data_IF_952404906202
#
_entry.id   IF_952404906202
#
_cell.length_a   1.000
_cell.length_b   1.000
_cell.length_c   1.000
_cell.angle_alpha   90.00
_cell.angle_beta   90.00
_cell.angle_gamma   90.00
#
_symmetry.space_group_name_H-M   'P 1'
#
loop_
_entity.id
_entity.type
_entity.pdbx_description
1 polymer ?
#
# COMPACT_ATOMS: atom_id res chain seq x y z
N UNK A 1 13.73 25.79 18.36
CA UNK A 1 13.79 24.78 17.70
C UNK A 1 14.03 24.11 19.52
N UNK A 2 12.84 24.48 20.63
CA UNK A 2 12.88 23.86 21.86
C UNK A 2 12.02 22.74 22.37
N UNK A 3 11.64 22.43 21.57
CA UNK A 3 10.37 21.60 21.73
C UNK A 3 10.23 20.12 21.15
N UNK A 4 11.34 19.86 20.75
CA UNK A 4 11.30 18.25 20.64
C UNK A 4 12.48 17.24 21.81
N UNK A 5 11.61 17.27 22.80
CA UNK A 5 11.79 16.47 24.26
C UNK A 5 10.66 14.88 23.64
N UNK A 6 11.33 13.98 23.10
CA UNK A 6 10.60 12.70 22.65
C UNK A 6 9.89 12.81 24.45
N UNK A 7 8.39 12.41 24.33
CA UNK A 7 7.44 11.63 25.63
C UNK A 7 7.44 10.52 25.30
N UNK A 8 8.08 9.63 26.31
CA UNK A 8 7.82 8.14 26.03
C UNK A 8 6.47 8.07 26.01
N UNK A 9 5.42 8.51 26.77
CA UNK A 9 4.15 8.43 26.85
C UNK A 9 3.53 8.71 25.33
N UNK A 10 3.80 9.85 25.18
CA UNK A 10 3.26 10.39 24.12
C UNK A 10 3.56 8.99 22.31
N UNK A 11 5.00 8.65 22.48
CA UNK A 11 5.04 7.72 21.72
C UNK A 11 3.99 6.33 22.34
N UNK A 12 4.12 6.12 23.21
CA UNK A 12 3.21 4.67 23.61
C UNK A 12 1.69 4.62 23.36
N UNK A 13 1.26 5.94 23.56
CA UNK A 13 -0.20 6.59 23.21
C UNK A 13 -0.03 6.46 21.61
N UNK A 14 0.67 7.26 20.76
CA UNK A 14 1.01 7.01 19.26
C UNK A 14 1.03 5.11 18.70
N UNK A 15 1.51 4.93 19.58
CA UNK A 15 1.36 3.15 19.33
C UNK A 15 0.28 2.40 19.46
N UNK A 16 -0.40 2.78 20.67
CA UNK A 16 -1.84 2.16 21.09
C UNK A 16 -2.69 2.65 19.88
N UNK A 17 -2.91 3.67 19.55
CA UNK A 17 -3.58 4.44 18.32
C UNK A 17 -3.83 3.74 17.28
N UNK A 18 -2.78 3.27 16.49
CA UNK A 18 -2.47 3.02 15.44
C UNK A 18 -2.73 0.90 15.43
N UNK A 19 -2.83 0.34 16.96
CA UNK A 19 -3.51 -0.52 17.03
C UNK A 19 -4.86 -0.87 16.82
N UNK A 20 -6.00 0.77 16.50
CA UNK A 20 -7.39 0.43 16.44
C UNK A 20 -7.88 0.13 14.84
N UNK A 21 -8.94 1.07 14.49
CA UNK A 21 -9.37 1.70 13.53
C UNK A 21 -8.84 1.89 12.32
N UNK A 22 -7.08 2.48 12.53
CA UNK A 22 -6.61 2.58 11.13
C UNK A 22 -5.53 1.10 10.90
N UNK A 23 -5.58 0.34 11.61
CA UNK A 23 -4.91 -0.60 11.70
C UNK A 23 -5.84 -1.84 10.85
N UNK A 24 -7.06 -1.96 10.99
CA UNK A 24 -8.08 -2.72 10.60
C UNK A 24 -8.82 -2.05 8.91
N UNK A 25 -8.74 -0.93 9.01
CA UNK A 25 -9.01 -0.59 7.65
C UNK A 25 -7.96 -0.46 6.29
N UNK A 26 -6.45 -0.58 6.97
CA UNK A 26 -5.39 -0.59 6.30
C UNK A 26 -5.77 -2.29 6.08
N UNK A 27 -5.26 -2.90 6.87
CA UNK A 27 -5.57 -4.69 6.88
C UNK A 27 -6.58 -5.18 5.74
N UNK A 28 -7.56 -4.58 6.23
CA UNK A 28 -9.20 -5.06 5.23
C UNK A 28 -8.46 -4.88 3.54
N UNK A 29 -8.47 -3.46 3.44
CA UNK A 29 -7.78 -2.74 1.89
C UNK A 29 -6.44 -3.51 1.50
N UNK A 30 -5.61 -3.60 2.41
CA UNK A 30 -4.89 -4.40 1.73
C UNK A 30 -4.71 -5.92 1.22
N UNK A 31 -5.86 -6.73 2.17
CA UNK A 31 -6.77 -7.92 2.17
C UNK A 31 -7.44 -8.09 0.34
N UNK A 32 -8.08 -7.02 0.85
CA UNK A 32 -8.95 -6.49 -0.64
C UNK A 32 -7.83 -6.40 -1.82
N UNK A 33 -6.99 -5.89 -1.78
CA UNK A 33 -5.87 -5.54 -3.15
C UNK A 33 -5.25 -6.97 -3.51
N UNK A 34 -5.05 -7.25 -1.98
CA UNK A 34 -4.02 -9.10 -2.18
C UNK A 34 -4.79 -10.43 -3.64
N UNK A 35 -6.18 -9.97 -2.68
CA UNK A 35 -7.11 -10.87 -3.51
C UNK A 35 -7.83 -10.44 -4.92
N UNK A 36 -7.57 -9.39 -5.08
CA UNK A 36 -7.37 -8.45 -6.49
C UNK A 36 -5.85 -9.13 -7.37
N UNK A 37 -5.30 -8.74 -6.75
CA UNK A 37 -3.76 -8.98 -6.97
C UNK A 37 -3.81 -10.49 -7.85
N UNK A 38 -3.88 -11.52 -6.84
CA UNK A 38 -3.94 -12.62 -7.09
C UNK A 38 -5.26 -13.08 -8.16
N UNK A 39 -6.28 -12.22 -8.60
CA UNK A 39 -7.41 -12.56 -9.57
C UNK A 39 -6.66 -12.12 -11.36
N UNK A 40 -5.88 -11.62 -11.13
CA UNK A 40 -4.93 -11.30 -12.43
C UNK A 40 -3.49 -11.84 -12.56
N UNK A 41 -3.12 -13.06 -11.82
CA UNK A 41 -2.55 -13.83 -11.73
C UNK A 41 -1.12 -13.15 -11.10
N UNK A 42 -1.00 -12.25 -10.08
CA UNK A 42 0.23 -12.12 -9.45
C UNK A 42 0.43 -13.30 -8.01
N UNK A 43 1.51 -13.50 -7.95
CA UNK A 43 1.91 -13.92 -6.50
C UNK A 43 1.66 -13.23 -5.61
N UNK A 44 1.55 -13.41 -3.94
CA UNK A 44 2.03 -13.24 -2.89
C UNK A 44 3.28 -12.17 -3.12
N UNK A 45 4.25 -12.68 -3.27
CA UNK A 45 5.18 -12.46 -3.09
C UNK A 45 5.48 -10.82 -3.87
N UNK A 46 5.02 -10.82 -5.51
CA UNK A 46 4.94 -10.13 -6.05
C UNK A 46 4.02 -9.05 -5.79
N UNK A 47 2.37 -8.99 -5.09
CA UNK A 47 1.99 -7.83 -4.45
C UNK A 47 2.45 -7.00 -3.37
N UNK A 48 3.15 -8.01 -2.65
CA UNK A 48 3.82 -7.39 -1.45
C UNK A 48 4.63 -6.47 -1.88
N UNK A 49 5.37 -6.64 -2.73
CA UNK A 49 6.46 -6.29 -3.83
C UNK A 49 6.31 -4.59 -4.15
N UNK A 50 5.18 -4.68 -4.23
CA UNK A 50 4.04 -3.66 -5.56
C UNK A 50 4.18 -2.71 -3.58
N UNK A 51 4.26 -3.22 -2.93
CA UNK A 51 3.72 -2.25 -1.56
C UNK A 51 4.60 -1.71 -1.08
N UNK A 52 5.85 -2.26 -1.07
CA UNK A 52 7.51 -1.13 -1.50
C UNK A 52 7.46 -0.42 -2.78
N UNK A 53 6.97 -0.93 -3.58
CA UNK A 53 7.50 -0.01 -4.32
C UNK A 53 6.76 1.22 -5.24
N UNK A 54 5.23 1.12 -4.57
CA UNK A 54 4.35 1.59 -4.67
C UNK A 54 3.52 2.31 -3.44
N UNK A 55 4.01 3.32 -3.55
CA UNK A 55 3.77 4.63 -1.73
C UNK A 55 2.07 4.55 -1.88
N UNK A 56 1.47 4.19 -2.18
CA UNK A 56 -0.09 4.00 -2.32
C UNK A 56 -0.50 3.08 -3.16
N UNK A 57 -2.03 2.99 -2.65
CA UNK A 57 -2.79 2.00 -2.90
C UNK A 57 -3.55 1.96 -4.68
N UNK A 58 -3.74 3.78 -4.64
CA UNK A 58 -4.42 4.05 -6.39
C UNK A 58 -3.12 3.37 -7.01
N UNK A 59 -2.10 3.36 -7.27
CA UNK A 59 -0.81 3.39 -8.07
C UNK A 59 -1.00 1.74 -8.25
N UNK A 60 -1.07 1.12 -6.56
CA UNK A 60 -1.09 -0.59 -7.10
C UNK A 60 -2.28 -1.01 -7.72
N UNK A 61 -3.21 -0.30 -7.50
CA UNK A 61 -4.80 -0.85 -8.38
C UNK A 61 -4.44 -0.59 -10.04
N UNK A 62 -3.97 0.58 -10.52
CA UNK A 62 -3.71 0.82 -11.69
C UNK A 62 -2.69 0.08 -12.49
N UNK A 63 -1.54 -0.46 -11.59
CA UNK A 63 -0.46 -1.60 -11.92
C UNK A 63 -1.23 -2.84 -12.30
N UNK A 64 -2.15 -3.12 -11.17
CA UNK A 64 -2.57 -4.73 -11.34
C UNK A 64 -3.48 -4.46 -12.62
N UNK A 65 -4.42 -3.93 -12.39
CA UNK A 65 -5.73 -3.17 -13.96
C UNK A 65 -4.24 -3.50 -15.11
N UNK A 66 -3.81 -2.72 -15.20
CA UNK A 66 -2.93 -2.42 -16.64
C UNK A 66 -1.68 -3.92 -17.00
N UNK A 67 -1.22 -4.61 -15.70
CA UNK A 67 -1.06 -5.76 -15.94
C UNK A 67 -1.38 -6.78 -16.54
N UNK A 68 -2.83 -7.25 -16.01
CA UNK A 68 -3.99 -8.05 -15.97
C UNK A 68 -4.52 -7.44 -17.77
N UNK A 69 -4.43 -6.42 -18.17
CA UNK A 69 -4.44 -6.57 -19.59
C UNK A 69 -3.38 -6.62 -20.52
N UNK A 70 -2.20 -6.94 -20.01
CA UNK A 70 -0.95 -7.23 -20.79
C UNK A 70 -0.78 -5.87 -21.39
N UNK A 71 -0.64 -4.54 -20.74
CA UNK A 71 -0.34 -3.14 -21.20
C UNK A 71 1.47 -3.12 -21.19
N UNK A 72 1.68 -2.38 -22.12
CA UNK A 72 3.25 -2.61 -22.18
C UNK A 72 3.69 -1.48 -20.59
N UNK A 73 4.98 -2.10 -19.98
CA UNK A 73 5.85 -1.61 -18.70
C UNK A 73 5.90 -0.02 -18.77
N UNK A 74 6.16 0.93 -19.78
CA UNK A 74 5.79 2.12 -19.75
C UNK A 74 4.89 2.71 -19.66
N UNK A 75 3.38 1.69 -19.69
CA UNK A 75 2.14 2.39 -19.71
C UNK A 75 1.95 2.26 -18.22
N UNK A 76 2.66 0.87 -17.74
CA UNK A 76 1.92 0.49 -16.22
C UNK A 76 2.75 1.83 -15.54
N UNK A 77 4.14 2.21 -15.46
CA UNK A 77 4.64 2.87 -15.16
C UNK A 77 4.39 4.66 -14.88
N UNK A 78 4.07 4.71 -16.46
CA UNK A 78 3.09 6.48 -16.27
C UNK A 78 2.11 6.42 -15.88
N UNK A 79 1.24 5.39 -15.79
CA UNK A 79 -0.44 5.41 -15.05
C UNK A 79 0.00 5.32 -13.54
N UNK A 80 0.81 4.38 -13.10
CA UNK A 80 1.16 4.76 -11.24
C UNK A 80 1.65 5.75 -10.72
N UNK A 81 2.70 6.66 -11.78
CA UNK A 81 3.41 8.04 -11.10
C UNK A 81 2.15 9.11 -11.62
N UNK A 82 1.06 8.65 -12.39
CA UNK A 82 0.28 9.46 -12.17
C UNK A 82 -1.78 9.50 -11.48
N UNK A 83 -1.63 8.40 -10.82
CA UNK A 83 -1.98 7.69 -9.90
C UNK A 83 -2.15 8.30 -8.19
#
# INVERSE_FOLDING_TARGET
MKELKTNPRAVLAGIRNAFGLPALLLFSAMTGFGSFAQEQGLSLYMSMLSTILIWGLPGQVVHVELYGIGAPLIAVVLGVAGA
#
